data_IF_974369514150
#
_entry.id   IF_974369514150
#
_cell.length_a   1.000
_cell.length_b   1.000
_cell.length_c   1.000
_cell.angle_alpha   90.00
_cell.angle_beta   90.00
_cell.angle_gamma   90.00
#
_symmetry.space_group_name_H-M   'P 1'
#
loop_
_entity.id
_entity.type
_entity.pdbx_description
1 polymer ?
#
# COMPACT_ATOMS: atom_id res chain seq x y z
N UNK A 1 13.67 -17.55 20.62
CA UNK A 1 13.68 -18.17 19.16
C UNK A 1 13.22 -16.80 18.59
N UNK A 2 13.80 -16.58 17.85
CA UNK A 2 13.11 -15.72 16.77
C UNK A 2 11.92 -15.85 16.07
N UNK A 3 10.72 -15.74 15.94
CA UNK A 3 9.78 -16.42 15.03
C UNK A 3 9.61 -16.57 13.84
N UNK A 4 10.63 -16.72 13.57
CA UNK A 4 10.96 -16.65 11.70
C UNK A 4 11.82 -17.52 11.28
N UNK A 5 11.85 -18.54 12.09
CA UNK A 5 12.81 -19.67 11.69
C UNK A 5 11.96 -20.82 11.84
N UNK A 6 11.81 -21.81 10.45
CA UNK A 6 11.19 -22.95 10.55
C UNK A 6 12.43 -24.46 10.64
N UNK A 7 12.49 -25.38 11.07
CA UNK A 7 13.53 -26.32 11.66
C UNK A 7 12.56 -27.77 10.64
N UNK A 8 12.86 -28.26 9.65
CA UNK A 8 12.44 -29.31 9.19
C UNK A 8 13.23 -29.89 8.59
N UNK A 9 13.42 -31.62 9.60
CA UNK A 9 14.46 -32.44 9.66
C UNK A 9 14.10 -34.18 9.17
N UNK A 10 14.58 -34.98 8.53
CA UNK A 10 14.57 -36.05 8.26
C UNK A 10 15.53 -36.92 9.18
N UNK A 11 15.11 -38.03 10.13
CA UNK A 11 16.22 -39.20 10.57
C UNK A 11 16.25 -40.15 9.65
N UNK A 12 17.36 -40.44 9.20
CA UNK A 12 17.80 -41.36 8.68
C UNK A 12 17.41 -41.54 7.02
N UNK A 13 18.11 -40.10 6.52
CA UNK A 13 17.97 -40.04 5.33
C UNK A 13 18.40 -40.91 4.12
N UNK A 14 18.59 -40.58 2.97
CA UNK A 14 19.35 -41.48 2.18
C UNK A 14 20.89 -41.26 2.07
N UNK A 15 21.49 -40.69 3.18
CA UNK A 15 22.78 -40.67 2.81
C UNK A 15 23.45 -42.11 3.98
N UNK A 16 24.38 -42.72 3.58
CA UNK A 16 23.90 -44.12 4.19
C UNK A 16 24.99 -44.42 4.98
N UNK A 17 25.28 -43.05 6.18
CA UNK A 17 26.10 -43.19 7.33
C UNK A 17 24.92 -43.80 9.02
N UNK A 18 25.36 -44.25 9.52
CA UNK A 18 24.62 -45.03 10.84
C UNK A 18 24.12 -43.44 11.80
N UNK A 19 22.85 -43.11 12.11
CA UNK A 19 22.56 -42.17 12.68
C UNK A 19 22.56 -40.74 12.04
N UNK A 20 22.98 -40.60 10.40
CA UNK A 20 22.10 -40.49 9.53
C UNK A 20 21.14 -39.11 9.53
N UNK A 21 21.03 -37.89 9.22
CA UNK A 21 19.91 -36.78 8.43
C UNK A 21 20.00 -35.63 8.13
N UNK A 22 18.91 -35.10 7.33
CA UNK A 22 19.32 -33.43 7.26
C UNK A 22 18.39 -32.90 8.07
N UNK A 23 19.07 -31.78 7.95
CA UNK A 23 17.83 -30.81 8.84
C UNK A 23 17.93 -28.96 7.58
N UNK A 24 16.70 -28.83 7.35
CA UNK A 24 16.66 -27.72 6.89
C UNK A 24 15.93 -27.02 7.22
N UNK A 25 16.70 -25.59 8.18
CA UNK A 25 16.45 -24.17 8.39
C UNK A 25 15.87 -23.45 7.29
N UNK A 26 14.80 -23.26 7.15
CA UNK A 26 14.02 -22.12 6.39
C UNK A 26 14.16 -20.93 7.49
N UNK A 27 14.42 -19.95 7.36
CA UNK A 27 13.82 -18.36 7.17
C UNK A 27 12.86 -18.16 6.54
N UNK A 28 11.47 -18.05 7.36
CA UNK A 28 10.24 -17.67 6.63
C UNK A 28 10.13 -15.91 7.08
N UNK A 29 10.92 -15.28 6.01
CA UNK A 29 10.23 -13.65 5.64
C UNK A 29 9.03 -13.82 6.04
N UNK A 30 8.20 -12.79 6.80
CA UNK A 30 7.23 -12.21 6.53
C UNK A 30 6.79 -11.59 5.17
N UNK A 31 6.16 -11.53 4.39
CA UNK A 31 6.22 -10.90 3.54
C UNK A 31 6.09 -9.54 3.84
N UNK A 32 7.10 -8.38 3.50
CA UNK A 32 6.75 -7.20 3.68
C UNK A 32 5.44 -6.71 4.04
N UNK A 33 5.11 -5.86 5.13
CA UNK A 33 3.49 -5.51 5.53
C UNK A 33 3.21 -4.85 4.09
N UNK A 34 2.28 -5.27 3.63
CA UNK A 34 1.40 -3.89 3.20
C UNK A 34 0.94 -3.01 3.92
N UNK A 35 1.92 -1.70 2.89
CA UNK A 35 1.71 -0.89 3.44
C UNK A 35 0.02 -0.02 3.64
N UNK A 36 0.09 0.77 4.76
CA UNK A 36 -1.55 0.93 4.94
C UNK A 36 -2.83 -0.35 5.70
N UNK A 37 -2.34 -1.59 5.79
CA UNK A 37 -2.54 -2.57 6.66
C UNK A 37 -2.10 -2.42 8.09
N UNK A 38 -2.70 -2.22 8.80
CA UNK A 38 -3.06 -1.74 10.07
C UNK A 38 -3.09 -2.66 11.00
N UNK A 39 -3.91 -3.47 10.97
CA UNK A 39 -4.10 -5.05 11.50
C UNK A 39 -3.60 -5.93 11.24
N UNK A 40 -2.36 -5.96 10.73
CA UNK A 40 -1.31 -7.29 10.08
C UNK A 40 -2.05 -8.47 9.59
N UNK A 41 -3.03 -7.75 8.61
CA UNK A 41 -3.98 -9.72 8.22
C UNK A 41 -3.69 -9.85 6.50
N UNK A 42 -3.29 -8.75 6.40
CA UNK A 42 -2.40 -8.96 5.11
C UNK A 42 -2.94 -8.75 3.49
N UNK A 43 -4.78 -7.82 4.05
CA UNK A 43 -5.57 -7.22 3.59
C UNK A 43 -5.66 -5.71 3.64
N UNK A 44 -5.94 -5.23 2.44
CA UNK A 44 -6.27 -4.01 2.92
C UNK A 44 -7.53 -3.77 2.36
N UNK A 45 -9.03 -3.54 3.74
CA UNK A 45 -10.09 -3.35 4.31
C UNK A 45 -10.75 -2.15 4.78
N UNK A 46 -11.88 -2.31 4.62
CA UNK A 46 -12.48 -1.36 5.86
C UNK A 46 -11.91 -1.36 7.35
N UNK A 47 -11.69 -2.17 7.66
CA UNK A 47 -11.19 -2.33 9.12
C UNK A 47 -9.61 -1.53 8.98
N UNK A 48 -8.76 -1.42 8.19
CA UNK A 48 -7.72 -0.83 8.20
C UNK A 48 -7.95 0.89 7.65
N UNK A 49 -8.81 1.30 7.01
CA UNK A 49 -9.52 2.67 7.29
C UNK A 49 -9.54 3.01 8.60
N UNK A 50 -10.64 2.37 9.07
CA UNK A 50 -11.27 2.75 10.33
C UNK A 50 -10.60 2.49 11.46
N UNK A 51 -9.16 1.98 11.36
CA UNK A 51 -8.02 1.74 12.30
C UNK A 51 -7.03 3.13 11.97
N UNK A 52 -7.23 3.88 10.92
CA UNK A 52 -7.01 5.28 10.75
C UNK A 52 -7.22 6.08 11.08
N UNK A 53 -9.02 6.06 10.80
CA UNK A 53 -9.69 6.94 11.67
C UNK A 53 -9.53 7.20 12.31
N UNK A 54 -9.75 6.11 13.62
CA UNK A 54 -9.29 5.94 14.82
C UNK A 54 -8.11 6.77 15.41
N UNK A 55 -6.95 6.45 14.54
CA UNK A 55 -5.48 7.12 15.30
C UNK A 55 -5.31 8.46 14.76
N UNK A 56 -6.39 8.97 13.47
CA UNK A 56 -6.27 10.51 13.46
C UNK A 56 -6.65 11.06 14.77
N UNK A 57 -8.13 10.79 15.01
CA UNK A 57 -9.29 11.50 15.98
C UNK A 57 -8.56 11.35 17.35
N UNK A 58 -8.06 10.54 17.60
CA UNK A 58 -7.24 10.20 18.90
C UNK A 58 -5.71 11.31 19.13
N UNK A 59 -5.33 11.58 17.78
CA UNK A 59 -4.06 12.27 17.91
C UNK A 59 -2.57 11.55 18.03
N UNK A 60 -3.35 10.03 17.35
CA UNK A 60 -1.86 9.47 17.70
C UNK A 60 -0.30 10.05 16.97
N UNK A 61 0.53 9.90 17.92
CA UNK A 61 2.06 9.86 17.71
C UNK A 61 2.76 8.48 16.61
N UNK A 62 2.00 7.36 17.27
CA UNK A 62 2.60 6.19 16.57
C UNK A 62 2.96 6.59 14.25
N UNK A 63 4.14 6.57 14.55
CA UNK A 63 4.13 7.02 12.72
C UNK A 63 4.40 5.83 11.83
N UNK A 64 3.82 4.53 12.54
CA UNK A 64 2.99 3.54 11.45
C UNK A 64 2.14 4.06 10.98
N UNK A 65 0.88 5.10 11.46
CA UNK A 65 -0.25 5.74 11.12
C UNK A 65 0.66 6.89 9.90
N UNK A 66 0.98 7.26 10.02
CA UNK A 66 1.72 8.54 9.38
C UNK A 66 2.26 7.80 8.20
N UNK A 67 1.91 7.25 7.39
CA UNK A 67 1.83 6.46 5.81
C UNK A 67 2.60 7.92 4.95
N UNK A 68 2.21 9.45 5.06
CA UNK A 68 2.25 10.48 4.43
C UNK A 68 3.83 10.55 4.74
N UNK A 69 4.50 10.58 5.82
CA UNK A 69 5.72 10.83 6.07
C UNK A 69 6.18 12.24 6.13
N UNK A 70 5.13 12.87 6.39
CA UNK A 70 5.04 14.29 7.09
C UNK A 70 5.43 14.79 8.21
N UNK A 71 5.60 13.77 9.02
CA UNK A 71 5.58 13.05 10.62
C UNK A 71 4.90 13.79 11.49
N UNK A 72 3.64 13.20 10.99
CA UNK A 72 2.18 13.55 11.94
C UNK A 72 0.99 12.79 11.39
N UNK A 73 0.21 11.91 12.07
CA UNK A 73 -1.15 11.35 12.14
C UNK A 73 -1.96 11.89 11.43
N UNK A 74 -1.96 12.27 10.52
CA UNK A 74 -3.62 13.10 10.20
C UNK A 74 -4.09 12.82 8.86
N UNK A 75 -5.25 14.23 8.42
CA UNK A 75 -5.88 13.68 7.16
C UNK A 75 -5.42 13.72 5.80
N UNK A 76 -4.12 14.11 5.72
CA UNK A 76 -2.89 13.67 5.05
C UNK A 76 -2.76 11.89 4.70
N UNK A 77 -2.79 11.35 5.86
CA UNK A 77 -3.03 9.92 6.00
C UNK A 77 -4.07 9.31 5.04
N UNK A 78 -5.26 9.77 5.62
CA UNK A 78 -6.11 8.86 5.22
C UNK A 78 -6.39 9.22 3.72
N UNK A 79 -6.08 11.15 3.11
CA UNK A 79 -6.25 11.06 1.57
C UNK A 79 -5.05 9.91 0.82
N UNK A 80 -3.87 9.76 1.27
CA UNK A 80 -2.86 8.95 0.72
C UNK A 80 -3.48 7.82 0.33
N UNK A 81 -4.31 7.19 2.17
CA UNK A 81 -4.32 5.78 2.22
C UNK A 81 -5.76 5.18 0.78
N UNK A 82 -6.46 6.42 1.12
CA UNK A 82 -7.80 6.09 -0.31
C UNK A 82 -7.42 6.78 -1.59
N UNK A 83 -6.41 7.26 -2.01
CA UNK A 83 -6.18 7.57 -3.14
C UNK A 83 -5.06 6.90 -3.59
N UNK A 84 -4.04 6.63 -2.97
CA UNK A 84 -2.30 6.18 -3.37
C UNK A 84 -1.95 4.54 -3.34
N UNK A 85 -2.98 4.70 -1.58
CA UNK A 85 -2.40 3.15 -1.61
C UNK A 85 -3.42 2.32 -1.47
N UNK A 86 -4.75 2.41 -1.50
CA UNK A 86 -5.99 1.44 -1.85
C UNK A 86 -6.29 1.64 -3.43
N UNK A 87 -6.47 2.71 -3.72
CA UNK A 87 -6.17 3.42 -4.87
C UNK A 87 -7.96 3.43 -5.35
N UNK A 88 -9.19 3.55 -4.36
CA UNK A 88 -10.28 3.96 -4.67
C UNK A 88 -10.35 5.52 -4.53
N UNK A 89 -11.73 5.75 -4.36
CA UNK A 89 -12.78 7.26 -4.21
C UNK A 89 -13.08 7.42 -2.89
N UNK A 90 -13.00 8.57 -2.24
CA UNK A 90 -14.39 9.06 -1.44
C UNK A 90 -15.41 8.78 -1.93
N UNK A 91 -16.19 7.54 -1.18
CA UNK A 91 -17.70 7.66 -1.14
C UNK A 91 -17.88 5.74 -1.70
N UNK A 92 -16.62 5.06 -2.19
CA UNK A 92 -16.95 3.71 -2.11
C UNK A 92 -16.92 3.06 -0.95
N UNK A 93 -18.05 2.83 -0.55
CA UNK A 93 -18.57 2.38 0.86
C UNK A 93 -18.19 0.77 1.16
N UNK A 94 -18.03 -0.36 0.11
CA UNK A 94 -17.81 -0.96 0.04
C UNK A 94 -16.18 -1.43 -0.33
N UNK A 95 -15.41 -0.55 -0.49
CA UNK A 95 -14.27 -1.24 -1.65
C UNK A 95 -14.13 -1.68 -3.18
N UNK A 96 -15.04 -1.68 -3.33
CA UNK A 96 -14.84 -2.41 -4.54
C UNK A 96 -14.32 -1.57 -5.87
N UNK A 97 -13.77 -0.94 -5.67
CA UNK A 97 -12.87 0.35 -6.76
C UNK A 97 -13.54 1.36 -7.53
N UNK A 98 -14.86 2.09 -7.22
CA UNK A 98 -15.86 2.50 -7.99
C UNK A 98 -17.08 3.34 -6.82
N UNK A 99 -17.39 4.27 -6.83
CA UNK A 99 -18.34 4.98 -6.17
C UNK A 99 -19.62 5.23 -6.87
N UNK A 100 -20.64 4.46 -6.56
CA UNK A 100 -21.81 4.50 -7.57
C UNK A 100 -22.85 4.04 -6.45
N UNK A 101 -24.89 4.35 -7.18
CA UNK A 101 -25.61 4.00 -6.52
C UNK A 101 -25.51 2.87 -5.41
N UNK A 102 -24.74 1.90 -5.36
CA UNK A 102 -24.59 1.03 -4.45
C UNK A 102 -24.04 0.86 -3.06
N UNK A 103 -23.19 1.80 -2.94
CA UNK A 103 -22.57 2.28 -1.90
C UNK A 103 -23.54 3.42 -1.16
N UNK A 104 -24.26 4.83 -1.88
CA UNK A 104 -24.95 5.17 -0.97
C UNK A 104 -26.16 4.38 -0.56
N UNK A 105 -26.82 3.34 -1.65
CA UNK A 105 -27.45 2.60 -1.14
C UNK A 105 -27.55 2.18 0.05
N UNK A 106 -25.93 1.33 0.36
CA UNK A 106 -25.65 0.80 1.90
C UNK A 106 -25.23 1.79 2.51
N UNK A 107 -24.67 2.98 2.28
CA UNK A 107 -24.33 3.72 3.57
C UNK A 107 -25.91 4.24 4.57
N UNK A 108 -27.10 4.35 3.28
CA UNK A 108 -28.12 5.29 3.85
C UNK A 108 -28.97 3.93 4.14
N UNK A 109 -28.86 2.52 4.07
CA UNK A 109 -29.24 1.40 4.97
C UNK A 109 -29.33 1.51 6.44
N UNK A 110 -27.69 1.96 6.51
CA UNK A 110 -27.07 1.96 7.79
C UNK A 110 -27.96 2.79 8.77
N UNK A 111 -28.44 3.71 8.23
CA UNK A 111 -29.78 4.84 8.77
C UNK A 111 -28.89 5.73 9.77
N UNK A 112 -27.53 6.11 9.10
CA UNK A 112 -27.17 6.89 10.18
C UNK A 112 -26.81 8.38 9.28
N UNK A 113 -27.55 8.22 8.43
CA UNK A 113 -26.98 10.09 8.34
C UNK A 113 -28.00 11.10 8.88
N UNK A 114 -27.47 11.72 9.37
CA UNK A 114 -27.96 13.21 10.18
C UNK A 114 -29.14 12.69 10.89
N UNK A 115 -28.50 11.07 12.34
CA UNK A 115 -29.08 10.47 13.02
C UNK A 115 -29.25 11.47 14.61
N UNK A 116 -28.40 12.21 14.75
CA UNK A 116 -27.99 13.34 15.83
C UNK A 116 -27.39 11.93 16.85
N UNK A 117 -26.91 11.13 16.74
CA UNK A 117 -26.35 10.04 17.27
C UNK A 117 -24.41 9.87 17.43
N UNK A 118 -24.07 10.74 18.19
CA UNK A 118 -22.37 10.96 17.79
C UNK A 118 -21.96 10.09 18.08
N UNK A 119 -20.75 9.69 17.28
CA UNK A 119 -19.23 8.79 17.09
C UNK A 119 -19.69 7.08 16.54
N UNK A 120 -21.36 7.27 15.40
CA UNK A 120 -21.45 6.03 15.43
C UNK A 120 -21.44 5.32 13.78
N UNK A 121 -20.53 6.40 13.27
CA UNK A 121 -20.72 5.96 11.99
C UNK A 121 -19.07 5.48 11.39
N UNK A 122 -18.52 4.76 10.17
CA UNK A 122 -17.23 4.30 10.00
C UNK A 122 -17.34 4.40 8.53
N UNK A 123 -16.39 3.81 7.97
CA UNK A 123 -16.42 4.26 6.27
C UNK A 123 -17.25 3.40 5.68
N UNK A 124 -17.49 2.10 5.96
CA UNK A 124 -18.64 1.46 5.12
C UNK A 124 -19.87 2.00 5.69
N UNK A 125 -20.56 2.69 6.74
CA UNK A 125 -21.61 3.17 6.85
C UNK A 125 -21.49 5.14 6.36
N UNK A 126 -20.63 5.62 5.98
CA UNK A 126 -20.55 6.45 5.74
C UNK A 126 -19.77 7.69 6.37
N UNK A 127 -19.06 7.55 7.15
CA UNK A 127 -17.89 8.60 7.54
C UNK A 127 -16.52 8.59 6.40
N UNK A 128 -16.62 9.34 5.65
CA UNK A 128 -15.60 9.48 4.24
C UNK A 128 -15.20 10.85 4.58
N UNK A 129 -15.40 11.72 5.47
CA UNK A 129 -14.57 13.05 5.88
C UNK A 129 -13.96 12.51 7.43
N UNK A 130 -14.14 11.35 8.34
CA UNK A 130 -13.19 11.00 9.05
C UNK A 130 -13.51 11.68 10.58
N UNK A 131 -14.61 12.29 10.77
CA UNK A 131 -15.62 12.74 12.00
C UNK A 131 -16.15 11.78 13.06
N UNK A 132 -16.20 10.33 12.29
CA UNK A 132 -17.47 9.41 12.67
C UNK A 132 -18.68 9.76 13.06
N UNK A 133 -19.34 10.93 12.21
CA UNK A 133 -20.46 10.73 11.54
C UNK A 133 -20.93 10.74 10.48
N UNK A 134 -21.99 10.35 9.98
CA UNK A 134 -22.01 10.27 8.38
C UNK A 134 -23.18 11.45 8.36
N UNK A 135 -22.63 12.22 7.31
CA UNK A 135 -23.80 14.05 7.07
C UNK A 135 -23.81 14.35 6.21
N UNK A 136 -23.74 15.41 5.87
CA UNK A 136 -23.45 15.83 4.19
C UNK A 136 -22.18 16.50 3.84
N UNK A 137 -21.34 16.57 5.14
CA UNK A 137 -19.89 16.78 5.46
C UNK A 137 -19.46 15.77 4.23
N UNK A 138 -19.32 14.35 4.26
CA UNK A 138 -19.09 13.41 3.83
C UNK A 138 -19.51 13.65 2.70
N UNK A 139 -20.88 13.59 2.21
CA UNK A 139 -21.54 13.38 0.76
C UNK A 139 -20.56 14.46 0.20
N UNK A 140 -20.04 15.71 0.58
CA UNK A 140 -19.50 16.76 -0.10
C UNK A 140 -18.32 16.00 -0.52
N UNK A 141 -17.10 15.58 0.43
CA UNK A 141 -16.18 14.86 -0.01
C UNK A 141 -16.09 13.83 -0.77
N UNK A 142 -17.31 13.17 -0.76
CA UNK A 142 -17.20 12.20 -1.58
C UNK A 142 -18.13 13.07 -3.13
N UNK A 143 -18.83 13.58 -3.25
CA UNK A 143 -19.23 14.31 -4.50
C UNK A 143 -18.02 15.15 -5.37
N UNK A 144 -17.42 16.24 -4.33
CA UNK A 144 -16.75 16.61 -4.79
C UNK A 144 -15.72 16.59 -6.00
N UNK A 145 -15.21 15.42 -5.92
CA UNK A 145 -14.02 14.93 -6.60
C UNK A 145 -14.73 14.55 -8.16
N UNK A 146 -16.03 14.36 -8.17
CA UNK A 146 -16.74 13.65 -9.64
C UNK A 146 -16.58 12.63 -9.60
N UNK A 147 -16.52 11.56 -8.51
CA UNK A 147 -15.78 10.27 -9.34
C UNK A 147 -17.02 9.61 -9.18
N UNK A 148 -18.44 9.75 -8.82
CA UNK A 148 -19.78 9.14 -9.07
C UNK A 148 -20.15 8.84 -10.36
N UNK A 149 -20.58 7.29 -10.67
CA UNK A 149 -20.26 6.65 -11.81
C UNK A 149 -19.50 7.16 -12.92
N UNK A 150 -18.07 6.80 -11.94
CA UNK A 150 -17.35 6.76 -13.54
C UNK A 150 -16.69 5.67 -13.72
N UNK A 151 -17.02 4.72 -12.67
CA UNK A 151 -16.47 3.12 -12.82
C UNK A 151 -15.64 2.75 -12.18
N UNK A 152 -15.01 1.82 -12.27
CA UNK A 152 -13.87 1.35 -11.12
C UNK A 152 -12.41 1.81 -11.33
N UNK A 153 -11.81 2.75 -10.53
CA UNK A 153 -10.61 3.35 -10.47
C UNK A 153 -9.23 2.05 -11.35
N UNK A 154 -8.56 2.56 -12.51
CA UNK A 154 -7.83 1.58 -12.93
C UNK A 154 -6.19 1.14 -11.84
N UNK A 155 -6.42 -0.07 -11.29
CA UNK A 155 -5.43 -0.56 -10.38
C UNK A 155 -4.44 0.04 -10.74
N UNK A 156 -3.75 0.62 -9.81
CA UNK A 156 -2.27 1.38 -10.36
C UNK A 156 -1.30 0.22 -10.89
N UNK A 157 -1.20 -0.35 -11.59
CA UNK A 157 0.03 -1.65 -11.70
C UNK A 157 1.25 -0.78 -12.13
N UNK A 158 2.26 -1.36 -10.77
CA UNK A 158 3.22 -1.17 -11.00
C UNK A 158 4.47 -0.90 -11.82
N UNK A 159 4.73 0.65 -12.30
CA UNK A 159 5.17 0.84 -13.60
C UNK A 159 6.58 0.05 -13.40
N UNK A 160 6.92 -0.81 -14.64
CA UNK A 160 8.17 -1.16 -14.65
C UNK A 160 9.34 -0.18 -14.37
N UNK A 161 9.99 -0.45 -13.75
CA UNK A 161 10.96 1.32 -13.71
C UNK A 161 11.91 1.39 -14.47
N UNK A 162 11.95 2.32 -15.38
CA UNK A 162 12.39 3.22 -16.48
C UNK A 162 13.99 2.14 -17.01
N UNK A 163 14.08 2.13 -17.72
CA UNK A 163 15.77 0.59 -18.05
C UNK A 163 16.86 2.11 -17.91
N UNK A 164 16.89 2.65 -16.92
CA UNK A 164 18.04 3.23 -16.25
C UNK A 164 19.25 2.29 -16.56
N UNK A 165 19.19 1.66 -16.02
CA UNK A 165 20.30 0.26 -15.62
C UNK A 165 20.78 0.18 -17.20
N UNK A 166 20.01 0.18 -18.20
CA UNK A 166 20.36 -0.18 -19.62
C UNK A 166 21.09 1.12 -20.57
N UNK A 167 20.35 2.45 -20.09
CA UNK A 167 20.73 3.95 -20.14
C UNK A 167 22.21 4.13 -19.85
N UNK A 168 22.15 3.36 -18.91
CA UNK A 168 23.49 4.11 -18.00
C UNK A 168 24.37 2.81 -18.35
N UNK A 169 24.64 1.41 -18.71
CA UNK A 169 25.50 0.43 -19.40
C UNK A 169 25.75 0.89 -20.93
N UNK A 170 24.85 1.27 -21.55
CA UNK A 170 25.15 2.11 -23.09
C UNK A 170 25.59 3.35 -22.42
N UNK A 171 25.63 4.34 -21.61
CA UNK A 171 26.29 5.18 -21.94
C UNK A 171 28.17 5.10 -21.51
N UNK A 172 28.17 4.07 -19.95
CA UNK A 172 29.55 3.49 -20.14
C UNK A 172 30.18 2.73 -21.13
N UNK A 173 29.77 2.31 -22.26
CA UNK A 173 30.06 1.48 -22.66
C UNK A 173 30.12 2.73 -24.07
N UNK A 174 29.60 3.32 -24.41
CA UNK A 174 30.10 4.62 -25.28
C UNK A 174 31.36 5.60 -24.87
N UNK A 175 31.07 5.55 -23.34
CA UNK A 175 32.20 6.55 -23.27
C UNK A 175 33.68 5.84 -23.40
N UNK A 176 33.82 4.20 -23.11
CA UNK A 176 34.75 3.51 -23.21
C UNK A 176 35.48 3.28 -24.30
N UNK A 177 34.79 3.48 -25.31
CA UNK A 177 35.04 3.62 -27.15
C UNK A 177 35.43 4.95 -27.09
N UNK A 178 35.06 6.10 -26.76
CA UNK A 178 35.86 7.88 -26.89
C UNK A 178 37.31 7.80 -26.66
N UNK A 179 37.42 7.11 -25.42
CA UNK A 179 38.63 7.26 -24.44
C UNK A 179 39.75 6.18 -25.00
N UNK A 180 39.20 5.35 -26.12
CA UNK A 180 40.39 4.75 -26.63
C UNK A 180 40.47 5.13 -28.19
N UNK A 181 39.97 5.90 -28.57
CA UNK A 181 39.93 6.51 -30.10
C UNK A 181 41.03 7.23 -29.73
N UNK A 182 41.23 8.24 -28.54
CA UNK A 182 41.75 9.25 -28.62
C UNK A 182 42.99 9.09 -28.35
N UNK A 183 43.53 7.91 -28.02
CA UNK A 183 44.97 7.50 -28.03
C UNK A 183 45.77 6.34 -28.97
N UNK A 184 45.06 6.37 -30.03
CA UNK A 184 45.30 5.81 -31.22
C UNK A 184 45.44 7.17 -32.17
N UNK A 185 45.26 8.01 -32.31
CA UNK A 185 45.86 9.56 -32.90
C UNK A 185 46.88 10.12 -32.61
N UNK A 186 47.42 9.72 -31.57
CA UNK A 186 48.99 10.76 -31.23
C UNK A 186 50.19 9.57 -31.65
N UNK A 187 50.16 8.42 -32.31
CA UNK A 187 51.00 7.63 -32.49
C UNK A 187 51.61 8.22 -33.99
N UNK A 188 50.73 8.69 -35.06
CA UNK A 188 51.01 8.98 -36.03
C UNK A 188 51.92 10.80 -36.67
N UNK A 189 52.35 11.05 -36.53
CA UNK A 189 52.88 12.64 -36.62
C UNK A 189 54.91 12.02 -36.20
N UNK A 190 55.23 11.65 -36.91
CA UNK A 190 56.54 11.32 -36.94
C UNK A 190 56.93 11.77 -38.67
#
# INVERSE_FOLDING_TARGET
MDAHRILIGSARDDDTDLNAGAAYLFEYAEPPGLLGDFNGDMLLDVTDINLLTSAVDQGSVNLDFDISGNGSVGQEDRTMWVNDIFGTYFGDANLDGEFNSSDLIQVLQAALYEDDIANNASWGTGDWDGDREFSTGDLIVALQTGAYEQGPRAAVSAVPEPSSVVLLLCGLAGLCRCVHRDRTSFASAR
#
